data_IF_210721093965
#
_entry.id   IF_210721093965
#
_cell.length_a   1.000
_cell.length_b   1.000
_cell.length_c   1.000
_cell.angle_alpha   90.00
_cell.angle_beta   90.00
_cell.angle_gamma   90.00
#
_symmetry.space_group_name_H-M   'P 1'
#
loop_
_entity.id
_entity.type
_entity.pdbx_description
1 polymer ?
#
# COMPACT_ATOMS: atom_id res chain seq x y z
N UNK A 1 -21.17 -18.34 -4.59
CA UNK A 1 -21.04 -17.06 -4.04
C UNK A 1 -19.77 -17.54 -3.11
N UNK A 2 -18.77 -16.90 -2.86
CA UNK A 2 -18.07 -17.60 -1.97
C UNK A 2 -17.26 -15.65 -1.34
N UNK A 3 -17.13 -15.95 0.34
CA UNK A 3 -17.23 -14.89 1.09
C UNK A 3 -15.78 -14.86 1.75
N UNK A 4 -15.47 -13.75 2.26
CA UNK A 4 -14.04 -13.45 3.24
C UNK A 4 -14.51 -13.24 4.14
N UNK A 5 -14.14 -13.63 5.63
CA UNK A 5 -14.55 -13.36 6.65
C UNK A 5 -13.28 -13.17 7.75
N UNK A 6 -13.22 -12.36 8.55
CA UNK A 6 -12.70 -11.92 9.45
C UNK A 6 -13.11 -12.54 11.01
N UNK A 7 -12.37 -13.21 11.90
CA UNK A 7 -12.10 -13.85 13.20
C UNK A 7 -11.35 -13.48 14.13
N UNK A 8 -10.22 -12.51 14.00
CA UNK A 8 -9.59 -11.70 14.93
C UNK A 8 -10.59 -11.04 15.94
N UNK A 9 -10.21 -10.58 17.54
CA UNK A 9 -10.03 -9.98 18.18
C UNK A 9 -9.36 -9.01 18.82
N UNK A 10 -9.55 -7.84 18.93
CA UNK A 10 -8.94 -6.58 19.31
C UNK A 10 -8.10 -6.89 20.60
N UNK A 11 -8.76 -7.53 21.35
CA UNK A 11 -8.00 -7.39 22.93
C UNK A 11 -6.91 -8.62 22.73
N UNK A 12 -6.49 -9.39 21.70
CA UNK A 12 -5.73 -10.41 21.50
C UNK A 12 -4.47 -9.32 21.09
N UNK A 13 -5.09 -8.56 20.22
CA UNK A 13 -3.86 -8.07 18.86
C UNK A 13 -3.20 -6.90 19.86
N UNK A 14 -4.14 -6.11 20.69
CA UNK A 14 -3.70 -5.25 21.99
C UNK A 14 -2.81 -5.48 22.98
N UNK A 15 -2.87 -7.22 23.39
CA UNK A 15 -1.86 -8.23 24.42
C UNK A 15 -0.63 -8.14 23.31
N UNK A 16 -0.66 -8.29 22.11
CA UNK A 16 0.57 -8.18 21.74
C UNK A 16 1.08 -7.33 21.25
N UNK A 17 0.27 -6.03 21.09
CA UNK A 17 1.04 -4.53 20.95
C UNK A 17 1.59 -4.25 22.05
N UNK A 18 1.24 -4.25 23.19
CA UNK A 18 1.58 -3.96 24.63
C UNK A 18 3.24 -4.52 24.83
N UNK A 19 3.54 -6.02 24.40
CA UNK A 19 4.67 -6.99 24.86
C UNK A 19 5.72 -6.37 23.11
N UNK A 20 5.22 -6.21 22.18
CA UNK A 20 5.30 -5.39 21.12
C UNK A 20 6.33 -4.10 21.13
N UNK A 21 5.50 -3.54 21.65
CA UNK A 21 5.74 -1.95 22.20
C UNK A 21 7.02 -1.56 22.82
N UNK A 22 6.73 -2.51 24.30
CA UNK A 22 7.54 -2.89 25.21
C UNK A 22 9.42 -3.40 25.06
N UNK A 23 9.12 -4.31 23.45
CA UNK A 23 10.61 -4.67 23.30
C UNK A 23 10.98 -3.72 22.27
N UNK A 24 9.60 -3.29 21.31
CA UNK A 24 10.95 -1.92 20.26
C UNK A 24 11.42 -1.18 20.86
N UNK A 25 11.26 -0.44 22.53
CA UNK A 25 11.84 0.38 22.97
C UNK A 25 13.24 0.02 24.21
N UNK A 26 12.91 -1.17 23.99
CA UNK A 26 14.11 -1.69 24.75
C UNK A 26 15.21 -1.46 23.97
N UNK A 27 14.66 -2.63 22.66
CA UNK A 27 15.78 -2.39 21.67
C UNK A 27 16.06 -1.60 20.45
N UNK A 28 15.80 -0.17 20.81
CA UNK A 28 15.85 1.01 20.04
C UNK A 28 15.46 0.80 18.68
N UNK A 29 13.94 0.38 18.88
CA UNK A 29 13.22 0.10 17.81
C UNK A 29 13.15 -1.35 16.74
N UNK A 30 14.76 -1.87 17.21
CA UNK A 30 15.26 -3.34 16.37
C UNK A 30 14.66 -4.19 16.02
N UNK A 31 13.66 -4.50 17.40
CA UNK A 31 12.37 -5.03 17.80
C UNK A 31 11.23 -4.90 16.69
N UNK A 32 10.99 -3.76 16.05
CA UNK A 32 9.24 -3.62 14.99
C UNK A 32 9.54 -4.38 13.97
N UNK A 33 10.68 -5.05 13.43
CA UNK A 33 10.41 -5.83 12.50
C UNK A 33 9.54 -7.36 13.01
N UNK A 34 10.12 -7.78 14.12
CA UNK A 34 9.75 -8.95 14.65
C UNK A 34 8.31 -9.09 14.98
N UNK A 35 7.86 -7.77 15.71
CA UNK A 35 6.21 -7.32 16.16
C UNK A 35 5.46 -6.75 14.63
N UNK A 36 6.04 -6.48 13.51
CA UNK A 36 5.44 -6.40 12.41
C UNK A 36 5.30 -7.81 11.49
N UNK A 37 6.09 -8.49 11.51
CA UNK A 37 5.96 -9.87 11.42
C UNK A 37 4.90 -10.85 12.17
N UNK A 38 4.92 -10.61 13.60
CA UNK A 38 4.09 -11.47 14.52
C UNK A 38 2.31 -10.67 14.41
N UNK A 39 2.66 -9.94 14.62
CA UNK A 39 0.93 -9.04 13.39
C UNK A 39 0.24 -9.41 12.49
N UNK A 40 1.17 -9.62 11.40
CA UNK A 40 0.93 -10.23 10.12
C UNK A 40 0.57 -11.61 10.26
N UNK A 41 1.24 -12.09 10.61
CA UNK A 41 1.05 -13.72 11.39
C UNK A 41 -0.40 -14.06 11.63
N UNK A 42 -0.62 -13.10 12.98
CA UNK A 42 -1.91 -13.23 13.69
C UNK A 42 -3.64 -12.92 12.76
N UNK A 43 -2.90 -11.32 11.89
CA UNK A 43 -3.95 -11.14 10.72
C UNK A 43 -4.66 -12.09 9.57
N UNK A 44 -3.23 -12.35 9.28
CA UNK A 44 -3.76 -13.88 8.31
C UNK A 44 -4.21 -15.18 8.54
N UNK A 45 -3.96 -15.57 9.81
CA UNK A 45 -4.58 -16.89 10.24
C UNK A 45 -5.68 -16.60 10.82
N UNK A 46 -6.18 -14.93 11.23
CA UNK A 46 -7.76 -15.05 10.96
C UNK A 46 -8.38 -14.76 10.04
N UNK A 47 -7.80 -14.45 8.87
CA UNK A 47 -8.68 -13.53 7.63
C UNK A 47 -8.69 -15.70 7.17
N UNK A 48 -9.70 -15.93 6.73
CA UNK A 48 -10.38 -16.48 5.81
C UNK A 48 -11.31 -16.57 4.67
N UNK A 49 -10.65 -17.05 3.61
CA UNK A 49 -12.02 -17.37 2.51
C UNK A 49 -12.35 -18.55 1.82
N UNK A 50 -13.86 -18.39 1.50
CA UNK A 50 -13.96 -19.73 0.99
C UNK A 50 -14.24 -20.89 2.15
N UNK A 51 -13.99 -20.46 3.37
CA UNK A 51 -13.95 -21.52 4.61
C UNK A 51 -12.54 -21.91 4.67
N UNK A 52 -11.58 -21.48 4.13
CA UNK A 52 -10.09 -21.60 4.81
C UNK A 52 -8.89 -20.48 5.03
N UNK A 53 -8.28 -20.58 5.89
CA UNK A 53 -7.55 -19.42 6.63
C UNK A 53 -6.22 -19.00 5.56
N UNK A 54 -5.49 -18.10 5.36
CA UNK A 54 -4.45 -18.13 5.17
C UNK A 54 -3.48 -18.16 5.92
N UNK A 55 -2.42 -18.35 5.73
CA UNK A 55 -1.50 -18.57 6.81
C UNK A 55 -0.14 -17.14 5.91
N UNK A 56 0.71 -16.92 7.17
CA UNK A 56 1.65 -16.09 6.75
C UNK A 56 2.97 -16.64 7.01
N UNK A 57 4.06 -17.05 6.50
CA UNK A 57 5.74 -17.57 6.45
C UNK A 57 6.97 -16.58 6.83
N UNK A 58 6.42 -15.07 6.71
CA UNK A 58 7.20 -13.86 6.80
C UNK A 58 7.53 -14.49 8.29
N UNK A 59 9.04 -13.54 8.03
CA UNK A 59 9.88 -13.91 9.89
C UNK A 59 10.50 -12.17 10.05
N UNK A 60 10.96 -12.20 11.38
CA UNK A 60 11.06 -10.68 11.93
C UNK A 60 12.94 -10.50 11.26
N UNK A 61 13.06 -11.49 11.04
CA UNK A 61 14.58 -11.29 10.25
C UNK A 61 14.63 -11.39 8.75
N UNK A 62 14.02 -12.00 7.89
CA UNK A 62 13.89 -11.30 6.89
C UNK A 62 13.56 -9.85 6.32
N UNK A 63 12.55 -9.80 7.42
CA UNK A 63 12.21 -7.75 7.32
C UNK A 63 13.42 -7.07 7.70
N UNK A 64 14.09 -7.60 8.61
CA UNK A 64 15.14 -6.60 9.07
C UNK A 64 16.27 -6.65 8.54
N UNK A 65 16.76 -7.53 7.55
CA UNK A 65 17.87 -7.78 6.84
C UNK A 65 17.52 -7.32 5.59
N UNK A 66 15.77 -7.05 4.91
CA UNK A 66 15.58 -6.18 3.65
C UNK A 66 16.07 -5.11 4.60
N UNK A 67 15.17 -4.44 5.27
CA UNK A 67 15.44 -2.61 5.96
C UNK A 67 17.07 -2.36 6.00
N UNK A 68 18.23 -3.69 6.13
CA UNK A 68 19.46 -3.26 6.12
C UNK A 68 20.04 -2.63 4.87
N UNK A 69 19.65 -3.73 3.63
CA UNK A 69 19.83 -3.69 2.90
C UNK A 69 19.46 -2.74 2.29
N UNK A 70 17.75 -2.35 2.03
CA UNK A 70 17.22 -0.80 1.42
C UNK A 70 18.40 0.35 2.56
N UNK A 71 18.35 0.06 3.38
CA UNK A 71 19.34 1.77 3.93
C UNK A 71 20.60 1.65 3.58
N UNK A 72 21.27 0.55 3.39
CA UNK A 72 22.67 0.61 2.69
C UNK A 72 22.90 0.89 1.17
N UNK A 73 21.68 0.86 0.45
CA UNK A 73 21.55 1.15 -1.03
C UNK A 73 20.95 2.55 -1.11
N UNK A 74 19.99 3.14 -0.52
CA UNK A 74 19.02 4.17 -0.52
C UNK A 74 19.02 4.84 0.43
N UNK A 75 19.60 4.14 1.36
CA UNK A 75 19.31 5.66 3.03
C UNK A 75 20.81 5.89 3.06
N UNK A 76 22.32 5.59 2.80
CA UNK A 76 23.03 5.89 3.42
C UNK A 76 23.58 7.09 1.81
N UNK A 77 22.89 6.94 0.95
CA UNK A 77 23.31 7.56 0.11
C UNK A 77 22.49 9.22 0.29
N UNK A 78 20.86 8.80 0.69
CA UNK A 78 20.33 9.76 0.68
C UNK A 78 20.71 10.74 1.67
N UNK A 79 20.83 10.19 2.85
CA UNK A 79 21.55 10.94 4.19
C UNK A 79 23.13 11.31 4.27
N UNK A 80 23.60 11.04 3.40
CA UNK A 80 24.86 11.14 2.79
C UNK A 80 25.02 13.05 2.35
N UNK A 81 23.76 13.03 1.21
CA UNK A 81 23.78 13.95 0.62
C UNK A 81 22.73 14.85 1.08
N UNK A 82 21.92 14.48 2.10
CA UNK A 82 21.38 15.69 2.93
C UNK A 82 22.89 16.21 4.38
N UNK A 83 23.56 15.33 4.85
CA UNK A 83 24.88 16.06 5.49
C UNK A 83 25.49 16.74 4.83
N UNK A 84 25.93 16.59 3.58
CA UNK A 84 26.79 17.34 2.96
C UNK A 84 26.20 18.62 2.97
N UNK A 85 24.44 18.87 2.38
CA UNK A 85 23.92 20.21 2.26
C UNK A 85 23.92 20.64 3.83
N UNK A 86 23.85 20.30 4.70
CA UNK A 86 24.05 20.53 6.43
C UNK A 86 24.93 21.05 6.92
N UNK A 87 26.33 20.73 6.42
CA UNK A 87 27.89 20.56 7.22
C UNK A 87 28.58 21.72 6.66
N UNK A 88 28.34 21.49 4.37
CA UNK A 88 29.34 22.30 3.84
C UNK A 88 28.29 23.61 3.66
N UNK A 89 29.31 24.42 3.69
CA UNK A 89 28.69 25.70 3.43
C UNK A 89 29.14 25.91 1.79
N UNK A 90 27.48 25.15 1.30
CA UNK A 90 27.76 25.02 -0.45
C UNK A 90 27.30 26.19 -1.25
N UNK A 91 27.68 26.72 -2.29
CA UNK A 91 27.17 27.70 -3.41
C UNK A 91 25.61 27.10 -3.33
N UNK A 92 24.43 28.12 -3.82
CA UNK A 92 23.54 28.04 -3.98
C UNK A 92 22.92 26.76 -5.04
N UNK A 93 23.41 26.92 -6.21
CA UNK A 93 23.84 25.80 -7.15
C UNK A 93 24.23 24.58 -7.10
N UNK A 94 24.98 24.14 -5.89
CA UNK A 94 25.44 22.87 -5.85
C UNK A 94 24.69 22.27 -4.66
N UNK A 95 23.69 23.43 -4.14
CA UNK A 95 22.93 22.74 -3.04
C UNK A 95 21.77 22.15 -4.20
N UNK A 96 21.29 23.07 -4.59
CA UNK A 96 20.08 22.45 -5.57
C UNK A 96 19.79 21.25 -6.23
N UNK A 97 21.62 20.63 -6.73
CA UNK A 97 21.95 19.53 -7.46
C UNK A 97 21.54 18.02 -6.44
N UNK A 98 22.39 18.81 -5.27
CA UNK A 98 22.17 17.48 -4.47
C UNK A 98 20.90 17.16 -3.78
N UNK A 99 19.78 18.36 -3.23
CA UNK A 99 18.62 18.29 -3.96
C UNK A 99 17.89 17.29 -4.68
N UNK A 100 18.28 17.49 -6.05
CA UNK A 100 17.51 16.94 -7.00
C UNK A 100 17.80 15.40 -7.13
N UNK A 101 19.72 15.24 -6.66
CA UNK A 101 19.97 14.12 -6.75
C UNK A 101 19.49 12.56 -5.40
N UNK A 102 19.31 13.81 -4.50
CA UNK A 102 18.07 13.19 -3.11
C UNK A 102 16.53 13.04 -3.83
N UNK A 103 15.84 13.33 -4.29
CA UNK A 103 14.89 13.63 -4.72
C UNK A 103 15.07 12.13 -5.93
N UNK A 104 15.53 12.39 -6.60
CA UNK A 104 15.98 11.08 -8.18
C UNK A 104 16.09 9.71 -6.94
N UNK A 105 16.67 9.94 -6.18
CA UNK A 105 17.02 8.31 -5.17
C UNK A 105 16.06 7.74 -4.58
N UNK A 106 15.08 9.04 -4.05
CA UNK A 106 13.98 8.69 -3.79
C UNK A 106 12.86 7.73 -4.90
N UNK A 107 12.98 9.09 -5.27
CA UNK A 107 12.04 8.17 -6.72
C UNK A 107 12.22 7.06 -7.51
N UNK A 108 13.58 6.57 -8.03
CA UNK A 108 13.83 5.31 -8.02
C UNK A 108 14.01 4.59 -6.91
N UNK A 109 13.67 4.70 -6.02
CA UNK A 109 13.32 3.66 -4.63
C UNK A 109 12.27 3.19 -4.32
N UNK A 110 10.88 4.01 -4.48
CA UNK A 110 9.69 3.81 -4.67
C UNK A 110 9.00 2.86 -5.12
N UNK A 111 9.14 2.51 -6.86
CA UNK A 111 8.63 1.81 -7.55
C UNK A 111 9.65 0.27 -7.50
N UNK A 112 11.09 0.52 -6.71
CA UNK A 112 11.71 -0.45 -6.42
C UNK A 112 11.26 -1.46 -5.30
N UNK A 113 10.59 -0.72 -4.34
CA UNK A 113 10.19 -0.96 -2.67
C UNK A 113 8.62 -1.66 -3.03
N UNK A 114 8.08 -0.73 -3.95
CA UNK A 114 6.54 -1.27 -4.21
C UNK A 114 6.36 -3.20 -4.83
N UNK A 115 7.29 -3.16 -5.98
CA UNK A 115 7.90 -4.49 -6.76
C UNK A 115 8.32 -5.79 -5.30
N UNK A 116 9.33 -5.46 -4.76
CA UNK A 116 9.89 -6.42 -4.03
C UNK A 116 8.91 -6.53 -2.90
N UNK A 117 8.31 -5.48 -1.81
CA UNK A 117 7.32 -5.53 -0.91
C UNK A 117 5.94 -6.34 -1.34
N UNK A 118 5.62 -6.27 -2.44
CA UNK A 118 4.93 -7.20 -3.35
C UNK A 118 5.08 -8.55 -3.91
N UNK A 119 6.52 -8.97 -3.81
CA UNK A 119 7.28 -10.19 -4.28
C UNK A 119 7.56 -11.06 -3.08
N UNK A 120 7.84 -10.18 -2.17
CA UNK A 120 8.39 -10.65 -0.91
C UNK A 120 6.61 -11.52 0.44
N UNK A 121 5.63 -10.88 -0.23
CA UNK A 121 4.22 -10.72 0.33
C UNK A 121 3.59 -11.85 0.04
N UNK A 122 3.76 -11.85 -1.40
CA UNK A 122 3.19 -13.01 -2.13
C UNK A 122 3.91 -14.43 -1.84
N UNK A 123 5.58 -13.98 -1.61
CA UNK A 123 6.18 -15.51 -2.01
C UNK A 123 5.79 -16.07 0.00
N UNK A 124 5.50 -15.31 1.01
CA UNK A 124 5.26 -15.40 2.59
C UNK A 124 3.74 -15.49 2.36
N UNK A 125 2.75 -15.75 1.83
CA UNK A 125 1.37 -15.85 2.12
C UNK A 125 0.99 -17.37 1.20
N UNK A 126 0.49 -18.33 2.14
CA UNK A 126 0.04 -19.16 1.59
C UNK A 126 -1.71 -19.06 2.06
N UNK A 127 -2.42 -20.10 1.11
CA UNK A 127 -3.41 -20.26 1.12
C UNK A 127 -4.52 -21.66 0.58
N UNK A 128 -4.80 -22.67 1.70
CA UNK A 128 -4.96 -24.27 1.07
C UNK A 128 -3.47 -24.81 1.03
N UNK A 129 -2.75 -24.45 1.76
CA UNK A 129 -1.29 -25.00 1.45
C UNK A 129 -0.49 -24.35 0.11
N UNK A 130 -0.98 -23.76 -0.97
CA UNK A 130 -0.52 -23.34 -2.25
C UNK A 130 -0.08 -21.77 -2.15
N UNK A 131 1.28 -21.26 -2.31
CA UNK A 131 1.82 -20.04 -2.07
C UNK A 131 1.37 -19.11 -3.13
N UNK A 132 1.33 -18.28 -3.05
CA UNK A 132 1.46 -16.86 -3.90
C UNK A 132 2.64 -16.78 -4.63
N UNK A 133 2.82 -16.07 -5.75
CA UNK A 133 3.63 -15.79 -6.21
C UNK A 133 3.76 -14.71 -7.18
N UNK A 134 5.14 -13.68 -7.37
CA UNK A 134 5.24 -12.87 -8.28
C UNK A 134 5.90 -12.60 -9.00
N UNK A 135 5.83 -12.59 -10.00
CA UNK A 135 6.62 -12.49 -11.31
C UNK A 135 6.60 -11.67 -12.23
N UNK A 136 6.59 -10.17 -11.88
CA UNK A 136 6.67 -9.26 -12.22
C UNK A 136 8.45 -8.68 -11.94
N UNK A 137 9.04 -8.27 -13.28
CA UNK A 137 10.47 -7.92 -13.43
C UNK A 137 10.39 -6.48 -12.83
N UNK A 138 11.08 -6.03 -11.78
CA UNK A 138 11.15 -4.50 -11.55
C UNK A 138 11.46 -3.25 -12.70
N UNK A 139 12.55 -4.18 -13.02
CA UNK A 139 12.89 -2.72 -14.58
C UNK A 139 11.42 -2.41 -15.16
N UNK A 140 10.53 -3.10 -15.51
CA UNK A 140 9.61 -3.29 -16.45
C UNK A 140 8.80 -1.91 -15.30
N UNK A 141 8.36 -2.14 -14.23
CA UNK A 141 7.85 -1.16 -13.04
C UNK A 141 8.00 -0.32 -13.16
N UNK A 142 9.90 -0.03 -13.22
CA UNK A 142 10.46 1.07 -13.24
C UNK A 142 9.80 2.10 -14.85
N UNK A 143 10.28 1.50 -15.53
CA UNK A 143 9.97 1.96 -16.99
C UNK A 143 8.21 2.47 -17.01
N UNK A 144 7.53 1.69 -16.39
CA UNK A 144 6.21 1.98 -16.29
C UNK A 144 5.44 3.49 -15.35
N UNK A 145 6.68 2.99 -14.52
CA UNK A 145 6.24 4.09 -12.83
C UNK A 145 6.70 5.14 -13.44
N UNK A 146 7.87 5.64 -14.40
CA UNK A 146 8.56 6.86 -14.59
C UNK A 146 7.77 7.21 -15.74
N UNK A 147 7.23 6.48 -16.93
CA UNK A 147 6.78 6.64 -18.10
C UNK A 147 5.04 7.65 -17.35
N UNK A 148 4.37 6.81 -16.38
CA UNK A 148 3.27 6.97 -15.98
C UNK A 148 3.70 8.45 -15.17
N UNK A 149 4.87 9.05 -14.15
CA UNK A 149 4.56 10.02 -13.28
C UNK A 149 4.96 11.36 -14.82
N UNK A 150 5.81 11.20 -15.75
CA UNK A 150 6.37 12.05 -17.17
C UNK A 150 4.53 12.57 -17.44
N UNK A 151 3.66 11.57 -17.76
CA UNK A 151 2.90 11.80 -18.36
C UNK A 151 1.67 12.73 -17.39
N UNK A 152 2.30 12.46 -16.10
CA UNK A 152 0.85 12.70 -15.28
C UNK A 152 1.44 14.26 -15.03
N UNK A 153 2.93 14.73 -14.90
CA UNK A 153 3.28 15.50 -14.78
C UNK A 153 3.17 16.58 -16.05
N UNK A 154 3.07 16.13 -17.14
CA UNK A 154 3.00 17.07 -18.52
C UNK A 154 1.20 17.47 -18.65
N UNK A 155 0.39 16.49 -18.12
CA UNK A 155 -1.34 16.71 -18.42
C UNK A 155 -1.28 17.17 -16.68
N UNK A 156 -0.93 17.92 -16.15
CA UNK A 156 -0.80 18.90 -14.53
C UNK A 156 -2.07 17.67 -14.24
N UNK A 157 -1.56 16.31 -13.93
CA UNK A 157 -2.27 15.70 -13.00
C UNK A 157 -3.28 14.73 -13.57
N UNK A 158 -3.90 15.41 -15.49
CA UNK A 158 -5.32 14.68 -15.65
C UNK A 158 -4.78 12.96 -16.27
N UNK A 159 -3.78 12.74 -16.44
CA UNK A 159 -2.98 11.44 -16.80
C UNK A 159 -3.09 10.33 -15.46
N UNK A 160 -3.28 10.89 -13.91
CA UNK A 160 -2.90 9.70 -13.15
C UNK A 160 -3.92 8.77 -12.98
N UNK A 161 -5.40 8.94 -13.27
CA UNK A 161 -5.80 7.59 -13.33
C UNK A 161 -5.72 6.52 -14.21
N UNK A 162 -5.06 6.78 -15.06
CA UNK A 162 -4.50 6.01 -16.53
C UNK A 162 -2.98 5.32 -15.78
N UNK A 163 -2.26 6.24 -15.35
CA UNK A 163 -1.79 5.52 -14.64
C UNK A 163 -1.34 4.56 -13.36
N UNK A 164 -2.63 4.74 -12.10
CA UNK A 164 -2.93 3.93 -11.21
C UNK A 164 -3.47 2.82 -11.88
N UNK A 165 -4.33 2.99 -12.74
CA UNK A 165 -4.78 1.56 -13.50
C UNK A 165 -3.74 0.95 -13.93
N UNK A 166 -2.68 1.09 -14.81
CA UNK A 166 -1.87 0.72 -15.59
C UNK A 166 -0.39 0.29 -14.25
N UNK A 167 -0.23 0.66 -13.12
CA UNK A 167 0.25 0.36 -12.05
C UNK A 167 -0.77 -1.02 -11.39
N UNK A 168 -1.77 -0.90 -11.50
CA UNK A 168 -2.76 -2.12 -10.56
C UNK A 168 -2.48 -3.08 -11.41
N UNK A 169 -2.82 -2.86 -12.68
CA UNK A 169 -2.81 -4.06 -13.80
C UNK A 169 -1.47 -4.69 -14.09
N UNK A 170 -0.30 -4.07 -13.70
CA UNK A 170 0.77 -4.71 -13.55
C UNK A 170 1.10 -5.72 -12.61
N UNK A 171 0.49 -4.87 -11.23
CA UNK A 171 0.86 -5.93 -10.28
C UNK A 171 -0.33 -6.89 -9.81
N UNK A 172 -1.73 -7.15 -10.60
CA UNK A 172 -2.29 -8.02 -10.34
C UNK A 172 -2.09 -9.23 -11.46
N UNK A 173 -1.80 -8.73 -12.80
CA UNK A 173 -1.53 -9.59 -13.72
C UNK A 173 -0.28 -10.44 -13.81
N UNK A 174 0.70 -10.03 -12.66
CA UNK A 174 2.00 -10.77 -12.48
C UNK A 174 1.98 -11.15 -11.34
N UNK A 175 0.92 -11.03 -10.80
CA UNK A 175 0.13 -12.05 -9.23
C UNK A 175 -0.23 -13.59 -9.61
N UNK A 176 0.09 -14.71 -9.09
CA UNK A 176 -0.20 -15.84 -9.40
C UNK A 176 -0.59 -16.90 -8.18
N UNK A 177 -1.82 -17.55 -8.15
CA UNK A 177 -1.49 -18.08 -6.77
C UNK A 177 -2.01 -19.74 -7.76
N UNK A 178 -0.44 -20.29 -6.78
CA UNK A 178 0.25 -21.67 -7.61
C UNK A 178 0.25 -21.56 -9.24
N UNK A 179 -0.56 -22.09 -10.37
CA UNK A 179 -0.43 -22.04 -11.55
C UNK A 179 -0.96 -21.10 -12.49
N UNK A 180 -2.17 -21.11 -11.81
CA UNK A 180 -3.27 -19.84 -12.36
C UNK A 180 -2.89 -18.04 -12.03
N UNK A 181 -2.83 -17.57 -13.47
CA UNK A 181 -2.80 -15.74 -12.76
C UNK A 181 -3.82 -15.33 -12.80
N UNK A 182 -3.54 -14.40 -12.13
CA UNK A 182 -4.45 -13.11 -11.77
C UNK A 182 -4.41 -12.36 -13.22
N UNK A 183 -5.97 -11.89 -13.19
CA UNK A 183 -6.08 -11.13 -14.99
C UNK A 183 -6.73 -9.75 -14.46
N UNK A 184 -6.53 -8.82 -14.78
CA UNK A 184 -7.24 -7.38 -14.45
C UNK A 184 -7.75 -6.84 -16.00
N UNK A 185 -9.09 -6.59 -16.13
CA UNK A 185 -9.29 -5.82 -17.56
C UNK A 185 -9.78 -4.45 -17.67
N UNK A 186 -9.65 -4.00 -15.73
CA UNK A 186 -9.65 -2.49 -15.86
C UNK A 186 -9.50 -1.69 -17.19
N UNK A 187 -9.80 -0.31 -17.29
CA UNK A 187 -9.03 0.66 -18.09
C UNK A 187 -9.31 2.01 -16.95
N UNK A 188 -7.99 3.07 -17.65
CA UNK A 188 -7.92 4.03 -16.79
C UNK A 188 -9.15 5.09 -16.96
N UNK A 189 -9.57 4.81 -18.03
CA UNK A 189 -11.19 5.53 -18.21
C UNK A 189 -12.65 5.53 -17.22
N UNK A 190 -12.29 4.55 -16.78
CA UNK A 190 -13.51 4.40 -15.48
C UNK A 190 -13.33 4.80 -14.40
N UNK A 191 -11.98 5.30 -14.31
CA UNK A 191 -11.76 6.27 -12.93
C UNK A 191 -11.54 7.51 -13.28
N UNK A 192 -11.68 8.10 -14.58
CA UNK A 192 -11.28 9.22 -14.99
C UNK A 192 -12.32 9.89 -14.46
N UNK A 193 -13.35 10.12 -14.22
CA UNK A 193 -14.37 11.26 -13.38
C UNK A 193 -14.54 11.33 -11.52
N UNK A 194 -14.01 9.62 -11.59
CA UNK A 194 -14.42 10.29 -10.05
C UNK A 194 -12.72 10.69 -10.01
N UNK A 195 -11.60 10.41 -10.68
CA UNK A 195 -10.47 11.39 -9.94
C UNK A 195 -10.74 12.95 -10.79
N UNK A 196 -10.97 13.00 -11.88
CA UNK A 196 -11.61 14.45 -12.12
C UNK A 196 -12.42 15.05 -11.59
N UNK A 197 -13.35 14.51 -10.62
CA UNK A 197 -13.95 15.34 -9.49
C UNK A 197 -13.18 15.66 -8.16
N UNK A 198 -12.16 14.95 -8.24
CA UNK A 198 -11.44 14.94 -6.99
C UNK A 198 -10.56 15.62 -7.21
N UNK A 199 -9.77 16.24 -8.39
CA UNK A 199 -8.86 16.97 -8.49
C UNK A 199 -9.35 18.46 -8.46
N UNK A 200 -10.47 18.47 -9.35
CA UNK A 200 -11.58 20.03 -9.44
C UNK A 200 -11.52 20.33 -8.04
N UNK A 201 -12.09 19.77 -7.25
CA UNK A 201 -12.84 20.11 -6.11
C UNK A 201 -11.55 20.24 -5.15
N UNK A 202 -10.23 19.23 -5.30
CA UNK A 202 -8.91 19.77 -4.77
C UNK A 202 -8.46 21.03 -4.67
N UNK A 203 -8.44 21.31 -6.34
CA UNK A 203 -7.69 22.93 -6.50
C UNK A 203 -8.86 23.76 -6.21
N UNK A 204 -10.15 23.62 -6.51
CA UNK A 204 -11.02 24.62 -6.33
C UNK A 204 -10.83 25.54 -4.73
N UNK A 205 -10.92 24.42 -3.54
CA UNK A 205 -11.02 24.34 -2.09
C UNK A 205 -9.25 24.72 -2.20
N UNK A 206 -8.22 24.83 -2.56
CA UNK A 206 -7.20 25.58 -2.69
C UNK A 206 -6.96 26.74 -2.84
N UNK A 207 -7.48 27.07 -3.91
CA UNK A 207 -7.74 28.55 -4.78
C UNK A 207 -8.53 29.62 -3.76
N UNK A 208 -9.94 28.73 -3.06
CA UNK A 208 -10.55 29.08 -2.16
C UNK A 208 -9.79 29.65 -0.89
N UNK A 209 -8.96 28.87 -0.28
CA UNK A 209 -8.30 28.91 1.13
C UNK A 209 -6.86 30.00 0.47
N UNK A 210 -6.24 30.32 -0.70
CA UNK A 210 -5.60 31.08 -0.80
C UNK A 210 -6.33 32.25 -1.25
N UNK A 211 -7.41 32.72 -1.34
CA UNK A 211 -8.04 33.55 -2.13
C UNK A 211 -8.38 34.22 -0.34
N UNK A 212 -8.70 33.24 0.26
CA UNK A 212 -9.68 33.63 1.90
C UNK A 212 -8.25 33.94 2.80
N UNK A 213 -7.03 33.60 2.50
CA UNK A 213 -5.59 34.20 3.16
C UNK A 213 -5.23 34.86 2.70
N UNK A 214 -5.19 35.36 1.27
CA UNK A 214 -4.89 36.50 0.66
C UNK A 214 -6.05 37.95 0.92
N UNK A 215 -7.35 37.59 1.25
CA UNK A 215 -7.96 38.66 1.74
C UNK A 215 -8.19 38.91 2.89
N UNK A 216 -7.20 38.41 3.67
CA UNK A 216 -7.29 38.04 5.47
C UNK A 216 -8.57 37.64 6.32
N UNK A 217 -9.38 37.33 5.69
CA UNK A 217 -10.28 36.74 6.09
C UNK A 217 -10.44 35.71 6.90
N UNK A 218 -9.54 34.74 7.09
CA UNK A 218 -8.87 33.50 8.00
C UNK A 218 -7.32 33.74 7.67
N UNK A 219 -6.76 32.92 9.24
CA UNK A 219 -4.94 33.17 9.38
C UNK A 219 -5.28 31.33 8.78
N UNK A 220 -3.63 31.32 8.50
CA UNK A 220 -3.07 30.15 7.84
C UNK A 220 -3.28 28.61 9.08
N UNK A 221 -3.39 28.64 10.38
CA UNK A 221 -3.82 28.12 11.52
C UNK A 221 -5.29 27.47 11.04
N UNK A 222 -6.14 28.45 10.83
CA UNK A 222 -7.41 28.13 10.63
C UNK A 222 -7.74 27.25 9.59
N UNK A 223 -7.12 27.96 8.30
CA UNK A 223 -7.74 27.28 7.06
C UNK A 223 -6.94 25.99 6.88
N UNK A 224 -5.36 25.64 7.36
CA UNK A 224 -4.77 24.27 7.63
C UNK A 224 -5.58 23.07 8.32
N UNK A 225 -6.54 24.05 9.33
CA UNK A 225 -7.35 23.01 9.94
C UNK A 225 -8.37 22.47 9.27
N UNK A 226 -9.22 23.24 8.19
CA UNK A 226 -10.29 23.15 7.37
C UNK A 226 -10.18 22.16 6.57
N UNK A 227 -8.92 22.25 5.86
CA UNK A 227 -8.82 21.48 4.74
C UNK A 227 -9.06 20.19 4.39
N UNK A 228 -8.53 19.46 6.05
CA UNK A 228 -9.09 17.74 5.56
C UNK A 228 -10.40 17.69 5.91
N UNK A 229 -11.16 18.87 6.94
CA UNK A 229 -12.98 18.43 7.04
C UNK A 229 -13.41 18.48 5.59
N UNK A 230 -12.85 18.99 4.70
CA UNK A 230 -13.48 19.68 3.98
C UNK A 230 -13.20 18.76 1.99
N UNK A 231 -11.84 18.50 2.40
CA UNK A 231 -11.06 17.47 1.37
C UNK A 231 -11.56 16.05 1.82
N UNK A 232 -11.47 15.58 3.03
CA UNK A 232 -11.18 14.30 3.57
C UNK A 232 -13.16 13.67 3.37
N UNK A 233 -14.10 13.70 3.09
CA UNK A 233 -15.00 12.91 2.60
C UNK A 233 -14.96 12.60 0.94
N UNK A 234 -14.54 13.66 0.37
CA UNK A 234 -14.06 13.85 -1.52
C UNK A 234 -12.84 12.73 -1.69
N UNK A 235 -11.49 12.33 -0.69
CA UNK A 235 -10.75 11.61 -1.38
C UNK A 235 -11.16 9.69 -0.48
N UNK A 236 -12.03 10.20 0.80
CA UNK A 236 -12.92 8.84 1.34
C UNK A 236 -13.89 8.42 0.35
N UNK A 237 -14.24 9.48 -0.46
CA UNK A 237 -15.55 8.84 -2.19
C UNK A 237 -14.59 8.71 -2.98
N UNK A 238 -13.47 8.74 -3.27
CA UNK A 238 -12.35 8.38 -4.49
C UNK A 238 -11.96 7.42 -3.95
N UNK A 239 -11.76 6.79 -2.44
CA UNK A 239 -11.07 5.17 -2.09
C UNK A 239 -11.83 4.18 -2.56
N UNK A 240 -13.42 4.57 -2.09
CA UNK A 240 -14.26 3.56 -2.39
C UNK A 240 -14.90 3.15 -3.79
N UNK A 241 -14.68 4.73 -4.38
CA UNK A 241 -14.68 3.95 -6.10
C UNK A 241 -13.57 2.92 -6.64
N UNK A 242 -12.24 3.72 -6.10
CA UNK A 242 -11.23 2.88 -6.95
C UNK A 242 -10.83 1.55 -6.23
N UNK A 243 -10.89 1.30 -5.15
CA UNK A 243 -11.17 -0.26 -4.19
C UNK A 243 -12.22 -0.53 -5.04
N UNK A 244 -13.90 -0.40 -5.39
CA UNK A 244 -14.66 -0.98 -5.66
C UNK A 244 -14.66 -1.74 -7.47
N UNK A 245 -13.76 -0.37 -8.15
CA UNK A 245 -13.18 -0.66 -9.38
C UNK A 245 -12.43 -1.74 -9.89
N UNK A 246 -11.34 -1.31 -8.83
CA UNK A 246 -10.12 -2.54 -8.74
C UNK A 246 -10.65 -3.83 -8.42
N UNK A 247 -11.13 -4.27 -7.82
CA UNK A 247 -12.26 -5.69 -7.54
C UNK A 247 -12.57 -5.99 -8.65
N UNK A 248 -13.70 -5.08 -8.80
CA UNK A 248 -15.23 -5.41 -9.92
C UNK A 248 -13.88 -5.84 -11.53
N UNK A 249 -12.94 -5.23 -11.17
CA UNK A 249 -12.59 -5.81 -13.04
C UNK A 249 -11.44 -6.64 -12.74
N UNK A 250 -11.20 -7.20 -11.66
CA UNK A 250 -10.45 -8.52 -11.26
C UNK A 250 -10.58 -9.67 -11.46
N UNK A 251 -10.48 -10.65 -11.92
CA UNK A 251 -10.57 -11.86 -12.85
C UNK A 251 -9.73 -12.87 -12.09
N UNK A 252 -9.88 -14.09 -11.69
CA UNK A 252 -9.40 -14.98 -11.21
C UNK A 252 -9.79 -16.65 -12.05
N UNK A 253 -9.18 -17.12 -13.02
CA UNK A 253 -9.54 -18.13 -14.18
C UNK A 253 -10.80 -17.48 -14.75
N UNK A 254 -12.12 -18.28 -14.41
CA UNK A 254 -12.97 -17.85 -15.05
C UNK A 254 -13.87 -16.98 -13.60
N UNK A 255 -13.68 -17.43 -12.43
CA UNK A 255 -14.60 -16.25 -11.19
C UNK A 255 -13.64 -14.51 -11.79
N UNK A 256 -14.64 -13.75 -10.81
CA UNK A 256 -14.78 -12.56 -10.79
C UNK A 256 -14.72 -12.01 -9.38
N UNK A 257 -13.80 -11.54 -9.12
CA UNK A 257 -14.30 -10.86 -8.03
C UNK A 257 -15.20 -9.61 -7.79
N UNK A 258 -15.71 -9.36 -7.05
CA UNK A 258 -17.17 -8.44 -6.85
C UNK A 258 -16.95 -7.58 -5.16
N UNK A 259 -17.00 -6.75 -5.02
CA UNK A 259 -16.78 -5.77 -4.00
C UNK A 259 -18.02 -4.70 -3.68
N UNK A 260 -18.78 -5.13 -2.53
CA UNK A 260 -19.93 -4.34 -2.02
C UNK A 260 -19.12 -3.11 -1.23
N UNK A 261 -18.60 -2.36 -1.25
CA UNK A 261 -17.71 -1.31 -1.01
C UNK A 261 -18.84 0.02 -1.03
N UNK A 262 -19.39 0.75 -0.29
CA UNK A 262 -19.98 2.00 -0.90
C UNK A 262 -19.21 2.83 -0.23
N UNK A 263 -19.05 4.16 -0.93
CA UNK A 263 -18.45 5.52 -0.08
C UNK A 263 -19.63 5.81 1.45
N UNK A 264 -20.29 5.40 1.64
CA UNK A 264 -21.14 5.51 3.03
C UNK A 264 -20.41 4.97 3.72
N UNK A 265 -20.26 3.55 3.68
CA UNK A 265 -19.84 2.29 4.50
C UNK A 265 -18.16 2.48 4.86
N UNK A 266 -17.94 2.94 4.31
CA UNK A 266 -16.41 3.32 3.89
C UNK A 266 -15.81 4.87 4.83
N UNK A 267 -17.02 5.88 4.57
CA UNK A 267 -16.97 6.98 5.41
C UNK A 267 -17.05 6.69 6.69
N UNK A 268 -18.31 5.66 7.11
CA UNK A 268 -18.62 5.12 8.44
C UNK A 268 -17.45 4.98 9.08
N UNK A 269 -17.15 3.58 8.49
CA UNK A 269 -15.61 3.09 9.04
C UNK A 269 -14.48 4.41 9.26
N UNK A 270 -14.12 4.73 8.24
CA UNK A 270 -13.16 6.05 8.73
C UNK A 270 -13.10 7.16 9.54
N UNK A 271 -14.36 7.62 9.96
CA UNK A 271 -14.96 8.04 11.19
C UNK A 271 -15.11 7.91 12.19
N UNK A 272 -15.74 6.56 12.23
CA UNK A 272 -15.54 5.87 13.66
C UNK A 272 -14.27 5.41 13.95
N UNK A 273 -13.71 5.32 13.32
CA UNK A 273 -12.17 5.00 13.49
C UNK A 273 -11.26 6.04 14.39
N UNK A 274 -11.39 7.21 13.38
CA UNK A 274 -11.11 7.82 13.65
C UNK A 274 -11.17 9.09 15.14
N UNK A 275 -12.91 8.82 15.46
CA UNK A 275 -13.39 8.87 16.82
C UNK A 275 -12.39 8.12 17.92
N UNK A 276 -12.78 7.00 17.45
CA UNK A 276 -11.83 5.85 18.48
C UNK A 276 -10.62 6.39 18.73
N UNK A 277 -9.36 6.45 18.07
CA UNK A 277 -8.58 6.83 18.30
C UNK A 277 -8.44 8.69 18.70
N UNK A 278 -8.88 9.00 18.50
CA UNK A 278 -8.99 10.13 19.31
C UNK A 278 -9.64 10.44 20.95
N UNK A 279 -10.98 9.71 20.91
CA UNK A 279 -11.06 9.23 22.08
C UNK A 279 -10.09 8.61 23.12
N UNK A 280 -9.49 7.63 22.45
CA UNK A 280 -8.61 7.06 23.67
C UNK A 280 -7.33 7.33 23.41
N UNK A 281 -7.23 8.46 22.59
CA UNK A 281 -5.00 9.29 21.98
C UNK A 281 -4.41 8.27 21.68
N UNK A 282 -5.38 7.38 20.83
CA UNK A 282 -4.30 6.34 20.03
C UNK A 282 -4.37 4.91 20.24
N UNK A 283 -4.55 4.75 21.59
CA UNK A 283 -4.63 3.15 22.49
C UNK A 283 -5.50 2.03 21.60
N UNK A 284 -6.64 2.87 20.68
CA UNK A 284 -7.57 1.82 20.58
C UNK A 284 -7.52 1.61 18.59
N UNK A 285 -5.66 1.52 18.68
CA UNK A 285 -5.28 1.19 17.16
C UNK A 285 -5.41 -0.18 17.23
N UNK A 286 -5.52 -0.90 17.53
CA UNK A 286 -5.76 -2.60 17.80
C UNK A 286 -6.99 -2.94 17.16
N UNK A 287 -8.08 -2.83 18.04
CA UNK A 287 -9.63 -2.75 17.29
C UNK A 287 -9.54 -1.78 16.05
N UNK A 288 -8.98 -0.57 15.69
CA UNK A 288 -9.22 -0.11 14.26
C UNK A 288 -8.66 -1.26 13.44
N UNK A 289 -7.53 -1.69 13.42
CA UNK A 289 -7.02 -2.74 12.50
C UNK A 289 -7.74 -3.80 12.46
N UNK A 290 -8.31 -4.33 13.51
CA UNK A 290 -9.48 -4.96 13.19
C UNK A 290 -10.78 -5.12 12.54
N UNK A 291 -11.10 -3.60 12.94
CA UNK A 291 -12.57 -3.21 12.25
C UNK A 291 -12.23 -3.30 10.71
N UNK A 292 -10.90 -2.69 10.30
CA UNK A 292 -10.62 -2.59 8.77
C UNK A 292 -10.55 -3.67 8.62
N UNK A 293 -9.93 -4.75 8.83
CA UNK A 293 -9.53 -6.14 8.70
C UNK A 293 -11.12 -6.89 8.33
N UNK A 294 -11.87 -6.78 9.24
CA UNK A 294 -13.23 -7.23 9.36
C UNK A 294 -14.30 -6.80 7.94
N UNK A 295 -14.02 -5.03 8.09
CA UNK A 295 -14.68 -4.59 6.78
C UNK A 295 -14.11 -4.90 5.34
N UNK A 296 -12.97 -5.15 4.99
CA UNK A 296 -12.35 -5.12 3.87
C UNK A 296 -12.84 -7.15 3.37
N UNK A 297 -12.70 -7.52 4.28
CA UNK A 297 -12.84 -8.87 3.96
C UNK A 297 -13.82 -9.61 3.74
N UNK A 298 -14.71 -8.74 4.53
CA UNK A 298 -16.70 -9.27 4.45
C UNK A 298 -16.71 -8.29 3.27
N UNK A 299 -16.59 -7.61 2.39
CA UNK A 299 -16.80 -7.03 1.48
C UNK A 299 -16.30 -7.09 0.29
N UNK A 300 -15.42 -8.66 0.45
CA UNK A 300 -14.92 -9.13 -0.66
C UNK A 300 -15.84 -10.35 -1.07
N UNK A 301 -16.07 -10.75 -2.26
CA UNK A 301 -17.00 -12.00 -3.07
C UNK A 301 -16.25 -12.36 -4.14
N UNK A 302 -16.14 -13.65 -4.17
CA UNK A 302 -15.92 -14.40 -5.14
C UNK A 302 -16.65 -15.02 -6.19
N UNK A 303 -17.43 -14.27 -7.36
CA UNK A 303 -18.57 -14.96 -8.15
C UNK A 303 -17.89 -16.04 -9.25
N UNK A 304 -18.83 -17.04 -9.35
CA UNK A 304 -17.94 -17.77 -10.09
C UNK A 304 -18.08 -19.54 -10.19
N UNK A 305 -17.47 -20.13 -10.69
CA UNK A 305 -17.18 -21.71 -10.67
C UNK A 305 -15.91 -21.91 -10.63
N UNK A 306 -14.87 -21.27 -9.69
CA UNK A 306 -13.75 -21.57 -9.53
C UNK A 306 -13.37 -23.31 -8.68
N UNK A 307 -12.49 -24.60 -10.22
CA UNK A 307 -12.40 -25.42 -9.32
C UNK A 307 -10.74 -25.13 -8.97
N UNK A 308 -11.25 -24.80 -7.92
CA UNK A 308 -10.06 -24.00 -6.68
C UNK A 308 -8.93 -25.64 -6.66
N UNK A 309 -9.81 -27.04 -6.85
CA UNK A 309 -9.11 -27.70 -6.51
C UNK A 309 -7.85 -28.10 -7.63
N UNK A 310 -7.91 -27.96 -8.70
CA UNK A 310 -7.47 -27.93 -9.93
C UNK A 310 -5.95 -26.96 -9.67
N UNK A 311 -5.75 -26.11 -8.59
CA UNK A 311 -5.02 -25.57 -8.51
C UNK A 311 -3.59 -25.98 -7.68
N UNK A 312 -2.58 -26.41 -8.76
CA UNK A 312 -1.87 -26.98 -8.53
C UNK A 312 -0.63 -25.71 -7.57
N UNK A 313 0.43 -26.39 -6.85
CA UNK A 313 1.36 -25.71 -6.77
C UNK A 313 2.62 -25.77 -7.84
N UNK A 314 2.98 -24.79 -8.22
CA UNK A 314 3.90 -24.64 -9.58
C UNK A 314 5.34 -25.06 -8.50
N UNK A 315 6.05 -25.41 -9.23
CA UNK A 315 7.37 -26.48 -9.18
C UNK A 315 8.48 -25.68 -9.66
N UNK A 316 7.93 -24.40 -10.40
CA UNK A 316 8.77 -23.67 -11.14
C UNK A 316 10.17 -22.56 -9.88
N UNK A 317 11.17 -23.58 -9.62
CA UNK A 317 12.40 -23.02 -9.22
C UNK A 317 12.32 -21.80 -9.45
N UNK A 318 12.18 -21.06 -8.83
CA UNK A 318 12.87 -19.40 -9.03
C UNK A 318 14.91 -19.47 -9.42
N UNK A 319 15.08 -19.65 -10.72
CA UNK A 319 16.04 -19.89 -11.13
C UNK A 319 17.07 -19.51 -9.80
N UNK A 320 18.02 -19.98 -9.00
CA UNK A 320 19.10 -19.83 -8.05
C UNK A 320 19.99 -18.14 -8.82
N UNK A 321 20.28 -18.23 -10.05
CA UNK A 321 21.16 -16.54 -10.47
C UNK A 321 20.26 -15.69 -11.02
N UNK A 322 18.94 -15.50 -10.11
CA UNK A 322 17.94 -14.20 -10.43
C UNK A 322 17.84 -14.11 -8.88
N UNK A 323 18.01 -15.02 -7.70
CA UNK A 323 17.99 -14.60 -6.63
C UNK A 323 19.04 -13.84 -5.66
N UNK A 324 19.88 -13.96 -6.19
CA UNK A 324 21.48 -12.88 -5.77
C UNK A 324 20.95 -11.82 -5.92
N UNK A 325 20.73 -11.08 -7.17
CA UNK A 325 20.40 -9.67 -7.62
C UNK A 325 18.92 -9.00 -6.67
N UNK A 326 18.15 -10.30 -6.98
CA UNK A 326 16.86 -10.08 -6.61
C UNK A 326 16.65 -9.92 -4.79
N UNK A 327 17.82 -10.62 -4.35
CA UNK A 327 18.08 -10.75 -2.89
C UNK A 327 18.67 -9.25 -2.17
N UNK A 328 19.78 -8.51 -3.26
CA UNK A 328 20.15 -7.62 -2.85
C UNK A 328 19.22 -6.00 -2.88
N UNK A 329 18.42 -6.64 -3.75
CA UNK A 329 16.94 -5.57 -3.82
C UNK A 329 15.73 -5.65 -2.64
N UNK A 330 16.01 -6.96 -2.17
CA UNK A 330 14.49 -7.32 -1.48
C UNK A 330 14.03 -6.40 -0.36
N UNK A 331 14.13 -5.23 -0.31
CA UNK A 331 13.83 -4.05 0.57
C UNK A 331 12.55 -4.63 0.85
N UNK A 332 12.64 -5.42 2.72
CA UNK A 332 11.35 -6.13 3.07
C UNK A 332 10.40 -4.78 3.60
N UNK A 333 10.55 -3.48 2.59
CA UNK A 333 9.97 -2.50 3.35
C UNK A 333 8.20 -2.43 2.57
N UNK A 334 7.14 -2.00 3.48
CA UNK A 334 5.73 -2.13 3.00
C UNK A 334 5.02 -0.67 2.89
N UNK A 335 4.97 0.05 2.08
CA UNK A 335 4.14 0.98 1.92
C UNK A 335 3.19 0.66 2.01
N UNK A 336 2.31 0.62 2.80
CA UNK A 336 0.62 0.62 3.00
C UNK A 336 0.08 2.19 2.17
#
# INVERSE_FOLDING_TARGET
MQRGSFHGAGGTLLGMQIVNVCLTIVTLGAYHFWAKAKIRRYLFSQTAFAGDRFAYHGTGKELYQGFLKAMVVFGIPYFSLGAAQSFLALPQSVDFLLQAMAALVLFLYVPVAIVNARRYRCTRTSWRGIRFSFRGRTVDFLKLYFKGWLFTLLTLGTYYPYFQTQRQAFLHSHTYFGNQRFQFTGHGSGLMVPFAVTLFTTYAVLCLCGLALALQLTNAGLTLLLIPFVLGPVWVWLLGQKQKYYWDHTTFGEARFSSSITWQKLSGLYLGNLALLLLTLGWAWPWVTVRNARFFTGTLSLQGVTDLDRVLQDTTETSVTGEGLSNLLDTGFDMD
#
